data_IF_766362393066
#
_entry.id   IF_766362393066
#
_cell.length_a   1.000
_cell.length_b   1.000
_cell.length_c   1.000
_cell.angle_alpha   90.00
_cell.angle_beta   90.00
_cell.angle_gamma   90.00
#
_symmetry.space_group_name_H-M   'P 1'
#
loop_
_entity.id
_entity.type
_entity.pdbx_description
1 polymer ?
#
# COMPACT_ATOMS: atom_id res chain seq x y z
N UNK A 1 9.26 12.32 -25.49
CA UNK A 1 9.63 11.25 -25.42
C UNK A 1 9.84 10.87 -23.73
N UNK A 2 8.56 9.86 -23.10
CA UNK A 2 8.44 9.51 -21.83
C UNK A 2 8.89 8.27 -22.00
N UNK A 3 9.59 7.45 -21.87
CA UNK A 3 9.61 6.14 -22.10
C UNK A 3 9.33 6.02 -19.90
N UNK A 4 8.05 5.48 -20.04
CA UNK A 4 7.58 5.21 -18.67
C UNK A 4 7.56 4.08 -19.08
N UNK A 5 8.51 3.07 -19.25
CA UNK A 5 8.30 1.84 -19.92
C UNK A 5 8.68 1.15 -18.65
N UNK A 6 8.05 1.09 -17.13
CA UNK A 6 8.70 0.46 -16.09
C UNK A 6 8.22 -1.34 -16.73
N UNK A 7 9.50 -2.17 -16.85
CA UNK A 7 9.65 -3.52 -16.78
C UNK A 7 9.21 -3.93 -15.33
N UNK A 8 7.75 -4.70 -15.75
CA UNK A 8 7.58 -5.31 -14.57
C UNK A 8 8.38 -6.54 -14.29
N UNK A 9 9.87 -6.40 -14.40
CA UNK A 9 10.87 -7.55 -13.72
C UNK A 9 9.90 -9.13 -12.63
N UNK A 10 9.96 -10.37 -13.41
CA UNK A 10 9.21 -11.14 -12.96
C UNK A 10 9.18 -11.11 -11.44
N UNK A 11 8.36 -10.04 -11.15
CA UNK A 11 7.92 -9.91 -9.75
C UNK A 11 7.09 -11.47 -8.92
N UNK A 12 8.41 -12.00 -8.04
CA UNK A 12 7.08 -12.52 -6.98
C UNK A 12 6.44 -12.07 -6.31
N UNK A 13 5.17 -12.91 -5.97
CA UNK A 13 4.07 -12.42 -5.31
C UNK A 13 4.61 -11.70 -4.10
N UNK A 14 5.55 -12.14 -3.43
CA UNK A 14 6.13 -11.36 -2.49
C UNK A 14 6.77 -10.37 -2.27
N UNK A 15 7.12 -10.16 -3.37
CA UNK A 15 8.01 -8.68 -3.92
C UNK A 15 6.87 -7.96 -4.41
N UNK A 16 5.99 -8.16 -5.00
CA UNK A 16 4.51 -7.59 -5.09
C UNK A 16 3.90 -6.99 -4.33
N UNK A 17 3.40 -8.08 -3.49
CA UNK A 17 3.01 -7.87 -1.74
C UNK A 17 3.51 -7.09 -1.20
N UNK A 18 4.97 -6.56 -1.06
CA UNK A 18 5.90 -5.70 -0.41
C UNK A 18 5.63 -4.72 -0.61
N UNK A 19 5.83 -4.09 -2.07
CA UNK A 19 5.76 -3.15 -2.51
C UNK A 19 4.05 -2.83 -2.94
N UNK A 20 2.99 -3.29 -2.44
CA UNK A 20 1.46 -2.79 -2.54
C UNK A 20 1.91 -2.13 -0.86
N UNK A 21 2.41 -2.89 0.10
CA UNK A 21 2.14 -2.30 1.82
C UNK A 21 3.03 -0.91 1.93
N UNK A 22 3.94 -1.23 1.22
CA UNK A 22 4.96 0.42 0.63
C UNK A 22 4.19 1.70 0.57
N UNK A 23 3.19 1.37 -0.26
CA UNK A 23 2.50 2.34 -0.90
C UNK A 23 1.72 3.22 0.03
N UNK A 24 1.17 2.47 0.81
CA UNK A 24 0.13 2.95 1.75
C UNK A 24 1.33 4.08 2.79
N UNK A 25 2.17 3.59 3.16
CA UNK A 25 3.37 4.48 4.25
C UNK A 25 3.40 5.78 3.39
N UNK A 26 3.16 5.82 2.10
CA UNK A 26 3.27 6.94 0.95
C UNK A 26 2.07 8.14 1.28
N UNK A 27 1.10 7.44 0.85
CA UNK A 27 -0.30 8.29 0.49
C UNK A 27 -0.78 8.86 2.13
N UNK A 28 -0.50 7.75 3.53
CA UNK A 28 -0.89 8.17 4.82
C UNK A 28 -0.48 9.38 4.62
N UNK A 29 1.48 10.18 4.42
CA UNK A 29 1.37 11.25 4.46
C UNK A 29 1.27 12.51 4.82
N UNK A 30 0.29 12.71 3.86
CA UNK A 30 0.66 14.13 3.42
C UNK A 30 -0.68 14.96 3.70
N UNK A 31 -1.38 14.99 4.83
CA UNK A 31 -2.67 15.36 4.95
C UNK A 31 -2.62 16.27 5.76
N UNK A 32 -3.29 17.52 5.78
CA UNK A 32 -3.29 18.38 6.30
C UNK A 32 -5.21 18.79 6.26
N UNK A 33 -5.84 18.63 7.39
CA UNK A 33 -7.44 17.73 7.34
C UNK A 33 -8.32 18.83 8.20
N UNK A 34 -9.74 18.89 7.45
CA UNK A 34 -10.79 18.47 8.51
C UNK A 34 -11.74 17.37 8.49
N UNK A 35 -12.90 17.49 9.28
CA UNK A 35 -13.35 16.31 9.86
C UNK A 35 -13.38 14.96 8.74
N UNK A 36 -13.82 15.16 7.87
CA UNK A 36 -14.55 14.31 6.50
C UNK A 36 -13.38 13.60 6.07
N UNK A 37 -12.35 13.92 5.98
CA UNK A 37 -10.89 13.17 5.30
C UNK A 37 -10.40 12.82 6.35
N UNK A 38 -11.05 12.69 7.69
CA UNK A 38 -10.72 10.89 8.42
C UNK A 38 -11.04 10.58 8.23
N UNK A 39 -12.28 9.92 7.58
CA UNK A 39 -12.89 8.99 7.44
C UNK A 39 -12.33 7.97 6.51
N UNK A 40 -11.72 8.93 4.88
CA UNK A 40 -11.18 8.36 3.86
C UNK A 40 -9.66 7.70 4.51
N UNK A 41 -9.24 8.68 5.38
CA UNK A 41 -7.79 8.01 5.96
C UNK A 41 -8.16 6.63 6.74
N UNK A 42 -8.85 7.05 7.60
CA UNK A 42 -9.39 5.64 8.33
C UNK A 42 -9.64 4.06 7.66
N UNK A 43 -10.34 4.39 6.17
CA UNK A 43 -10.44 3.76 5.33
C UNK A 43 -9.49 2.82 4.47
N UNK A 44 -8.42 3.88 3.95
CA UNK A 44 -7.29 3.74 3.59
C UNK A 44 -6.21 2.59 4.77
N UNK A 45 -6.04 2.63 5.78
CA UNK A 45 -5.38 2.21 6.76
C UNK A 45 -5.99 0.53 6.83
N UNK A 46 -7.41 0.68 7.11
CA UNK A 46 -8.10 -0.75 7.20
C UNK A 46 -8.34 -1.79 5.78
N UNK A 47 -7.89 -1.18 4.44
CA UNK A 47 -7.46 -1.72 3.34
C UNK A 47 -5.92 -2.30 3.31
N UNK A 48 -4.92 -1.59 4.39
CA UNK A 48 -3.32 -1.59 4.44
C UNK A 48 -3.40 -2.66 5.32
N UNK A 49 -4.27 -2.91 6.63
CA UNK A 49 -4.51 -4.20 7.43
C UNK A 49 -5.35 -4.91 6.40
N UNK A 50 -6.34 -5.18 5.79
CA UNK A 50 -6.83 -6.25 5.10
C UNK A 50 -5.57 -6.61 4.19
N UNK A 51 -4.83 -5.72 3.31
CA UNK A 51 -4.09 -6.44 2.78
C UNK A 51 -2.72 -7.21 3.67
N UNK A 52 -2.28 -6.68 4.66
CA UNK A 52 -1.80 -7.37 5.81
C UNK A 52 -2.20 -9.00 6.11
N UNK A 53 -3.45 -8.83 6.70
CA UNK A 53 -4.06 -10.04 7.52
C UNK A 53 -4.33 -11.01 5.81
N UNK A 54 -4.92 -10.57 4.89
CA UNK A 54 -4.76 -11.39 3.40
C UNK A 54 -3.63 -11.92 3.52
N UNK A 55 -2.55 -10.94 3.46
CA UNK A 55 -0.78 -11.90 3.51
C UNK A 55 -0.39 -12.75 4.62
N UNK A 56 -0.73 -12.29 5.89
CA UNK A 56 -0.68 -13.66 6.84
C UNK A 56 -1.40 -14.84 6.33
N UNK A 57 -2.48 -14.81 6.04
CA UNK A 57 -3.27 -15.98 5.68
C UNK A 57 -2.81 -16.93 4.89
N UNK A 58 -1.51 -16.41 3.94
CA UNK A 58 -1.07 -17.19 3.09
C UNK A 58 0.57 -17.45 3.24
N UNK A 59 0.59 -17.06 4.18
CA UNK A 59 2.36 -17.20 4.77
C UNK A 59 3.39 -15.61 4.06
N UNK A 60 2.84 -15.34 3.77
CA UNK A 60 3.64 -13.71 3.19
C UNK A 60 4.15 -12.91 4.46
N UNK A 61 4.19 -13.47 6.10
CA UNK A 61 3.97 -12.41 6.91
C UNK A 61 5.70 -12.47 7.15
N UNK A 62 6.47 -13.23 6.52
CA UNK A 62 7.94 -13.64 6.72
C UNK A 62 8.23 -14.47 7.85
N UNK A 63 7.13 -15.25 8.75
CA UNK A 63 7.30 -16.29 9.40
C UNK A 63 7.79 -17.80 8.81
N UNK A 64 9.30 -17.43 9.00
CA UNK A 64 10.45 -19.02 8.33
C UNK A 64 9.84 -20.28 8.43
N UNK A 65 8.29 -20.58 9.88
CA UNK A 65 8.06 -21.61 9.86
C UNK A 65 6.95 -21.52 9.58
N UNK A 66 5.78 -20.78 8.33
CA UNK A 66 4.94 -20.97 8.19
C UNK A 66 5.27 -20.41 6.30
N UNK A 67 6.11 -19.95 5.49
CA UNK A 67 5.89 -19.60 4.43
C UNK A 67 6.28 -20.64 3.66
N UNK A 68 6.84 -21.94 3.37
CA UNK A 68 7.11 -23.82 2.70
C UNK A 68 5.75 -24.08 2.28
N UNK A 69 5.03 -24.04 3.44
CA UNK A 69 3.95 -25.32 3.48
C UNK A 69 2.44 -24.16 3.07
N UNK A 70 1.85 -23.15 4.02
CA UNK A 70 1.05 -22.44 3.21
C UNK A 70 0.96 -21.74 2.13
N UNK A 71 2.05 -20.75 1.64
CA UNK A 71 1.80 -20.23 0.52
C UNK A 71 2.09 -21.28 -0.76
N UNK A 72 3.20 -22.78 -0.34
CA UNK A 72 2.88 -23.25 -1.75
C UNK A 72 1.50 -23.98 -1.72
N UNK A 73 0.70 -24.33 -0.80
CA UNK A 73 -0.29 -25.11 -0.91
C UNK A 73 -1.39 -24.50 -2.00
N UNK A 74 -1.64 -23.14 -0.94
CA UNK A 74 -2.44 -21.65 -1.39
C UNK A 74 -1.83 -21.22 -3.11
N UNK A 75 -1.24 -21.04 -3.17
CA UNK A 75 -0.67 -20.61 -4.54
C UNK A 75 0.20 -21.63 -5.54
N UNK A 76 -0.26 -22.59 -5.06
CA UNK A 76 0.67 -24.32 -5.88
C UNK A 76 -0.22 -24.20 -7.27
N UNK A 77 -1.20 -23.63 -7.37
CA UNK A 77 -2.17 -23.42 -8.98
C UNK A 77 -1.68 -21.67 -9.55
N UNK A 78 -0.96 -22.74 -11.00
CA UNK A 78 -0.60 -21.77 -11.68
C UNK A 78 -1.53 -20.57 -11.76
N UNK A 79 -2.53 -20.97 -12.10
CA UNK A 79 -3.25 -20.03 -12.34
C UNK A 79 -4.05 -18.90 -11.38
N UNK A 80 -4.04 -19.53 -10.37
CA UNK A 80 -4.40 -18.53 -8.84
C UNK A 80 -2.99 -17.77 -8.85
N UNK A 81 -1.96 -18.14 -8.75
CA UNK A 81 -0.93 -17.57 -8.85
C UNK A 81 -0.81 -16.18 -9.86
N UNK A 82 -1.12 -16.42 -11.23
CA UNK A 82 -1.09 -15.36 -11.91
C UNK A 82 -2.38 -14.13 -11.84
N UNK A 83 -3.00 -14.93 -11.30
CA UNK A 83 -4.60 -14.04 -10.97
C UNK A 83 -4.10 -12.89 -9.62
N UNK A 84 -3.17 -14.18 -8.46
CA UNK A 84 -2.92 -12.78 -7.68
C UNK A 84 -1.88 -11.79 -7.49
N UNK A 85 -0.89 -12.08 -8.52
CA UNK A 85 0.24 -11.29 -8.95
C UNK A 85 -0.06 -10.33 -9.91
N UNK A 86 -1.59 -10.80 -11.01
CA UNK A 86 -2.24 -9.71 -11.54
C UNK A 86 -2.97 -8.41 -10.62
N UNK A 87 -3.73 -8.90 -9.73
CA UNK A 87 -4.00 -8.33 -8.76
C UNK A 87 -3.17 -6.98 -8.14
N UNK A 88 -2.12 -7.81 -7.85
CA UNK A 88 -1.01 -6.88 -7.27
C UNK A 88 -0.15 -5.84 -8.13
N UNK A 89 -0.10 -6.70 -8.82
CA UNK A 89 0.16 -5.49 -10.57
C UNK A 89 -0.18 -4.37 -10.58
N UNK A 90 -1.80 -4.75 -10.48
CA UNK A 90 -2.81 -3.37 -10.96
C UNK A 90 -2.95 -2.52 -9.74
N UNK A 91 -2.53 -2.83 -8.18
CA UNK A 91 -2.28 -2.31 -7.10
C UNK A 91 -0.92 -1.56 -7.44
N UNK A 92 0.03 -1.55 -7.70
CA UNK A 92 1.06 -1.25 -7.54
C UNK A 92 0.73 0.09 -8.66
N UNK A 93 0.43 -0.41 -9.94
CA UNK A 93 0.55 0.39 -11.22
C UNK A 93 -0.74 1.79 -11.01
N UNK A 94 -1.28 1.74 -10.06
CA UNK A 94 -2.27 2.90 -9.44
C UNK A 94 -1.69 3.88 -9.04
N UNK A 95 -0.50 3.31 -8.39
CA UNK A 95 0.67 4.64 -7.78
C UNK A 95 1.42 4.78 -8.83
N UNK A 96 1.55 4.38 -9.78
CA UNK A 96 2.94 4.92 -10.76
C UNK A 96 3.29 5.86 -11.86
N UNK A 97 2.14 6.10 -11.62
CA UNK A 97 1.38 7.03 -12.82
C UNK A 97 0.95 8.20 -12.13
N UNK A 98 2.09 8.96 -12.02
CA UNK A 98 1.62 10.64 -11.32
C UNK A 98 0.50 11.34 -11.78
N UNK A 99 -0.17 11.48 -13.52
CA UNK A 99 -0.89 12.24 -13.80
C UNK A 99 -1.90 11.57 -13.85
N UNK A 100 -2.38 10.26 -13.69
CA UNK A 100 -3.76 9.30 -13.21
C UNK A 100 -3.33 9.77 -11.72
N UNK A 101 -2.80 9.66 -11.02
CA UNK A 101 -2.98 9.92 -9.70
C UNK A 101 -3.57 11.27 -9.00
N UNK A 102 -3.28 12.62 -9.94
CA UNK A 102 -3.55 14.05 -9.70
C UNK A 102 -4.92 13.81 -10.88
N UNK A 103 -5.50 13.61 -11.51
CA UNK A 103 -6.13 13.42 -12.66
C UNK A 103 -7.30 12.94 -12.30
N UNK A 104 -7.92 11.36 -11.72
CA UNK A 104 -8.21 10.32 -11.47
C UNK A 104 -8.69 10.38 -9.91
N UNK A 105 -7.99 10.70 -8.95
CA UNK A 105 -7.80 10.28 -7.21
C UNK A 105 -7.63 11.50 -6.80
N UNK A 106 -7.35 12.51 -7.16
CA UNK A 106 -7.33 13.86 -6.86
C UNK A 106 -5.41 14.33 -5.90
N UNK A 107 -4.62 13.37 -6.10
CA UNK A 107 -3.63 13.20 -5.23
C UNK A 107 -2.68 13.86 -6.03
N UNK A 108 -2.09 15.16 -5.10
CA UNK A 108 -0.65 15.92 -5.79
C UNK A 108 0.30 15.54 -4.78
N UNK A 109 1.30 15.21 -5.84
CA UNK A 109 2.63 15.32 -4.98
C UNK A 109 3.16 16.31 -4.23
N UNK A 110 3.63 16.18 -2.95
CA UNK A 110 4.16 16.98 -1.74
C UNK A 110 5.87 16.86 -2.42
N UNK A 111 6.23 18.34 -3.00
CA UNK A 111 7.18 18.49 -2.78
C UNK A 111 7.70 18.70 -1.56
N UNK A 112 8.31 18.05 -0.31
CA UNK A 112 9.08 18.79 0.13
C UNK A 112 9.91 19.56 0.49
N UNK A 113 9.89 21.08 0.76
CA UNK A 113 10.87 21.87 0.55
C UNK A 113 12.12 21.36 1.62
N UNK A 114 13.15 21.52 0.65
CA UNK A 114 14.44 20.93 1.70
C UNK A 114 14.42 21.00 3.22
N UNK A 115 14.30 20.79 4.34
CA UNK A 115 14.85 20.82 5.27
C UNK A 115 14.19 22.31 6.05
N UNK A 116 13.47 22.56 5.92
CA UNK A 116 12.86 23.47 6.50
C UNK A 116 12.04 23.12 8.04
N UNK A 117 12.22 23.64 9.08
CA UNK A 117 11.92 23.43 10.37
C UNK A 117 10.17 23.86 10.32
N UNK A 118 9.37 23.25 9.85
CA UNK A 118 7.67 23.38 9.51
C UNK A 118 7.54 22.58 10.51
N UNK A 119 7.33 21.92 12.02
CA UNK A 119 6.22 20.94 12.05
C UNK A 119 5.19 21.57 12.25
N UNK A 120 4.09 21.15 10.79
CA UNK A 120 2.88 21.66 11.23
C UNK A 120 2.09 20.38 11.82
N UNK A 121 1.49 21.18 13.03
CA UNK A 121 1.14 20.63 14.18
C UNK A 121 0.11 19.16 13.58
N UNK A 122 0.74 17.94 13.66
CA UNK A 122 -0.04 16.81 13.51
C UNK A 122 -0.88 16.70 14.23
N UNK A 123 -1.96 16.70 13.90
CA UNK A 123 -3.58 17.06 14.65
C UNK A 123 -3.47 15.61 15.57
N UNK A 124 -3.96 15.83 16.54
CA UNK A 124 -4.11 14.76 17.65
C UNK A 124 -4.64 13.59 16.94
N UNK A 125 -6.16 13.65 16.71
CA UNK A 125 -6.63 12.62 15.86
C UNK A 125 -5.37 11.85 14.89
N UNK A 126 -4.72 12.57 14.13
CA UNK A 126 -3.74 11.46 13.00
C UNK A 126 -2.49 11.29 13.70
N UNK A 127 -2.66 11.23 15.03
CA UNK A 127 -1.50 10.57 16.05
C UNK A 127 -2.24 9.19 16.83
N UNK A 128 -3.39 9.66 17.40
CA UNK A 128 -4.12 8.65 17.61
C UNK A 128 -4.48 7.49 16.30
N UNK A 129 -4.83 8.18 15.56
CA UNK A 129 -5.18 6.88 14.26
C UNK A 129 -3.43 6.43 13.75
N UNK A 130 -2.84 7.01 13.63
CA UNK A 130 -1.41 6.85 13.05
C UNK A 130 -0.80 5.50 14.69
N UNK A 131 -1.15 5.77 15.59
CA UNK A 131 -0.34 4.99 16.79
C UNK A 131 -1.56 3.37 17.12
N UNK A 132 -2.76 3.37 16.48
CA UNK A 132 -3.62 2.46 16.30
C UNK A 132 -3.33 1.56 15.19
N UNK A 133 -3.11 2.25 14.39
CA UNK A 133 -2.94 1.24 13.15
C UNK A 133 -1.12 0.96 13.46
N UNK A 134 -0.22 1.41 14.08
CA UNK A 134 1.02 1.44 13.93
C UNK A 134 1.53 -0.04 15.13
N UNK A 135 0.15 -0.46 15.45
CA UNK A 135 0.92 -1.33 16.66
C UNK A 135 0.47 -2.44 15.96
N UNK A 136 -0.38 -2.35 14.85
CA UNK A 136 -1.05 -3.59 14.11
C UNK A 136 0.37 -3.98 13.03
N UNK A 137 0.62 -2.99 12.53
CA UNK A 137 1.94 -2.69 11.59
C UNK A 137 3.69 -3.56 12.49
N UNK A 138 3.35 -3.12 13.43
CA UNK A 138 4.98 -3.83 14.39
C UNK A 138 4.58 -5.00 14.37
N UNK A 139 3.38 -5.41 15.08
CA UNK A 139 3.43 -6.86 15.14
C UNK A 139 4.08 -7.54 13.58
N UNK A 140 3.06 -7.08 12.72
CA UNK A 140 3.63 -8.19 11.17
C UNK A 140 4.70 -7.98 10.46
N UNK A 141 5.69 -6.73 10.98
CA UNK A 141 7.04 -6.45 10.12
C UNK A 141 8.29 -7.23 10.84
N UNK A 142 8.06 -8.25 11.84
CA UNK A 142 8.68 -8.85 12.64
C UNK A 142 10.27 -8.26 12.97
N UNK A 143 11.32 -8.74 13.24
CA UNK A 143 12.41 -7.51 13.51
C UNK A 143 13.14 -7.34 12.70
N UNK A 144 13.12 -5.99 12.16
CA UNK A 144 13.58 -5.75 11.05
C UNK A 144 14.64 -5.62 10.33
N UNK A 145 15.80 -6.62 10.63
CA UNK A 145 17.26 -6.63 10.02
C UNK A 145 17.19 -7.43 8.47
N UNK A 146 16.09 -8.14 8.60
CA UNK A 146 15.64 -9.12 7.26
C UNK A 146 14.83 -8.83 5.83
N UNK A 147 14.66 -7.61 5.71
CA UNK A 147 13.61 -7.59 4.79
C UNK A 147 14.55 -6.40 3.70
N UNK A 148 15.03 -7.23 2.93
CA UNK A 148 15.83 -6.29 1.98
C UNK A 148 15.11 -5.63 0.89
N UNK A 149 15.95 -3.98 1.75
CA UNK A 149 15.15 -2.47 0.86
C UNK A 149 15.45 -3.40 -0.62
N UNK A 150 14.03 -3.24 -1.64
CA UNK A 150 13.68 -3.65 -2.87
C UNK A 150 12.69 -2.87 -2.93
N UNK A 151 12.49 -1.71 -2.94
CA UNK A 151 11.94 -0.85 -4.56
C UNK A 151 12.53 0.20 -4.22
N UNK A 152 13.65 0.44 -5.40
CA UNK A 152 14.59 1.63 -5.54
C UNK A 152 13.41 2.70 -6.79
N UNK A 153 12.20 2.06 -7.18
CA UNK A 153 11.79 3.41 -8.34
C UNK A 153 10.43 4.48 -7.52
N UNK A 154 9.72 3.81 -6.08
CA UNK A 154 9.06 4.67 -6.00
C UNK A 154 9.54 5.74 -4.71
N UNK A 155 10.29 6.33 -5.06
CA UNK A 155 11.44 6.64 -4.17
C UNK A 155 10.44 8.07 -3.65
N UNK A 156 10.41 8.03 -2.84
CA UNK A 156 10.03 9.28 -1.94
C UNK A 156 9.04 10.32 -2.33
N UNK A 157 8.08 9.71 -2.95
CA UNK A 157 6.99 10.78 -3.25
C UNK A 157 5.67 10.78 -2.10
N UNK A 158 5.58 11.79 -1.27
CA UNK A 158 4.34 11.74 -0.25
C UNK A 158 3.22 12.49 -1.24
N UNK A 159 1.88 12.08 -1.30
CA UNK A 159 1.16 12.32 -2.10
C UNK A 159 0.11 13.06 -1.02
N UNK A 160 -0.46 14.16 -1.34
CA UNK A 160 -1.34 14.96 -0.29
C UNK A 160 -2.96 14.83 -1.14
N UNK A 161 -3.86 14.68 -0.60
CA UNK A 161 -5.49 14.90 -1.15
C UNK A 161 -5.77 16.58 -1.42
N UNK A 162 -6.30 16.57 -2.74
CA UNK A 162 -6.33 17.58 -3.50
C UNK A 162 -7.85 18.14 -3.64
N UNK A 163 -8.65 16.41 -3.97
CA UNK A 163 -10.09 16.45 -4.23
C UNK A 163 -10.41 14.87 -3.33
N UNK A 164 -11.31 15.21 -2.03
CA UNK A 164 -11.78 14.13 -1.20
C UNK A 164 -12.97 13.63 -2.14
N UNK A 165 -13.73 14.00 -2.92
CA UNK A 165 -14.57 13.17 -3.88
C UNK A 165 -14.06 12.00 -5.28
N UNK A 166 -12.62 12.49 -5.45
CA UNK A 166 -11.83 11.69 -6.33
C UNK A 166 -10.66 10.83 -5.35
N UNK A 167 -10.51 10.94 -4.41
CA UNK A 167 -9.65 10.81 -3.49
C UNK A 167 -10.63 8.91 -3.08
N UNK A 168 -12.02 9.47 -2.81
CA UNK A 168 -13.46 7.85 -2.86
C UNK A 168 -12.86 6.77 -3.36
N UNK A 169 -12.47 7.26 -4.76
CA UNK A 169 -12.41 6.45 -5.58
C UNK A 169 -11.01 5.46 -5.69
N UNK A 170 -10.21 5.99 -5.13
CA UNK A 170 -8.86 5.05 -5.01
C UNK A 170 -8.88 4.51 -4.01
N UNK A 171 -10.12 4.82 -2.59
CA UNK A 171 -10.20 3.91 -1.52
C UNK A 171 -11.14 2.77 -2.04
N UNK A 172 -12.32 3.00 -2.90
CA UNK A 172 -12.90 1.86 -3.60
C UNK A 172 -11.99 1.18 -4.42
N UNK A 173 -11.45 1.59 -5.24
CA UNK A 173 -10.25 0.85 -6.20
C UNK A 173 -9.33 0.27 -5.43
N UNK A 174 -8.83 0.45 -4.40
CA UNK A 174 -7.91 -0.48 -3.69
C UNK A 174 -8.89 -1.70 -2.72
N UNK A 175 -10.18 -1.28 -2.26
CA UNK A 175 -11.04 -1.89 -1.84
C UNK A 175 -11.20 -3.27 -2.90
N UNK A 176 -11.68 -2.72 -3.44
CA UNK A 176 -12.24 -3.80 -4.56
C UNK A 176 -10.94 -5.23 -5.43
N UNK A 177 -9.94 -4.65 -5.16
CA UNK A 177 -8.51 -5.31 -4.94
C UNK A 177 -8.62 -6.07 -4.05
N UNK A 178 -8.77 -5.73 -3.19
CA UNK A 178 -8.32 -6.60 -1.43
C UNK A 178 -9.62 -7.47 -1.43
N UNK A 179 -10.66 -7.06 -1.98
CA UNK A 179 -11.59 -8.10 -2.28
C UNK A 179 -11.80 -9.51 -3.01
N UNK A 180 -10.98 -8.87 -4.19
CA UNK A 180 -10.95 -9.98 -5.13
C UNK A 180 -10.12 -10.95 -4.28
N UNK A 181 -8.43 -10.06 -4.04
CA UNK A 181 -7.48 -11.16 -3.35
C UNK A 181 -8.27 -12.21 -2.18
N UNK A 182 -8.87 -11.13 -1.28
CA UNK A 182 -10.11 -12.35 0.00
C UNK A 182 -10.99 -13.32 -0.96
N UNK A 183 -11.36 -13.45 -2.36
CA UNK A 183 -11.96 -14.19 -2.95
C UNK A 183 -11.39 -14.86 -3.65
N UNK A 184 -10.37 -14.86 -3.73
CA UNK A 184 -9.41 -15.66 -4.65
C UNK A 184 -9.14 -17.16 -4.12
N UNK A 185 -9.63 -16.96 -2.25
CA UNK A 185 -8.83 -18.26 -1.88
C UNK A 185 -9.99 -18.40 -0.74
N UNK A 186 -9.68 -19.77 -0.42
CA UNK A 186 -10.86 -20.49 0.16
C UNK A 186 -10.89 -19.94 1.47
#
# INVERSE_FOLDING_TARGET
>A
MEVAGTVIAVASVVGLFSAALEIFDYVQSATAFGPTHEVLQIKIEVEKVRLLIWGQSIGLDGSADQRDDAVNEALDREYLRTAVAGLLVCFVKIFEDSEKLRDRYGLVQRVDPGTGTGTGMENLDQRLLGSTFKRTYDKFRGNPSGRQRGSTLVLKMRWAVADEKRFRRLVEELKAINDSLNHLLP
#
